data_IF_628076275511
#
_entry.id   IF_628076275511
#
_cell.length_a   1.000
_cell.length_b   1.000
_cell.length_c   1.000
_cell.angle_alpha   90.00
_cell.angle_beta   90.00
_cell.angle_gamma   90.00
#
_symmetry.space_group_name_H-M   'P 1'
#
loop_
_entity.id
_entity.type
_entity.pdbx_description
1 polymer ?
#
# COMPACT_ATOMS: atom_id res chain seq x y z
N UNK A 1 -7.59 33.87 61.37
CA UNK A 1 -7.90 34.58 59.99
C UNK A 1 -7.03 33.65 59.11
N UNK A 2 -7.78 32.17 59.19
CA UNK A 2 -8.52 31.88 57.60
C UNK A 2 -7.96 32.38 56.47
N UNK A 3 -7.82 31.47 55.50
CA UNK A 3 -7.71 30.41 55.25
C UNK A 3 -7.18 29.35 53.95
N UNK A 4 -6.99 28.24 54.23
CA UNK A 4 -6.18 27.12 52.93
C UNK A 4 -7.47 27.28 51.26
N UNK A 5 -6.86 26.60 50.89
CA UNK A 5 -7.10 25.56 49.57
C UNK A 5 -7.69 25.58 48.39
N UNK A 6 -7.06 25.15 47.44
CA UNK A 6 -7.51 24.32 46.11
C UNK A 6 -8.33 24.81 44.97
N UNK A 7 -8.22 24.80 43.20
CA UNK A 7 -8.43 23.45 42.56
C UNK A 7 -7.71 24.06 41.28
N UNK A 8 -6.68 23.03 40.89
CA UNK A 8 -7.23 21.39 40.05
C UNK A 8 -7.56 21.76 38.70
N UNK A 9 -6.48 21.42 38.28
CA UNK A 9 -6.77 20.52 36.59
C UNK A 9 -8.20 20.77 35.33
N UNK A 10 -8.27 20.90 34.15
CA UNK A 10 -8.64 20.83 33.12
C UNK A 10 -7.71 21.38 32.28
N UNK A 11 -7.57 20.76 31.04
CA UNK A 11 -7.71 19.56 29.98
C UNK A 11 -6.64 18.98 29.39
N UNK A 12 -5.94 17.93 29.31
CA UNK A 12 -5.28 16.99 28.76
C UNK A 12 -5.98 15.86 28.71
N UNK A 13 -7.13 15.75 28.44
CA UNK A 13 -8.08 14.58 27.49
C UNK A 13 -7.99 14.88 26.04
N UNK A 14 -7.75 14.11 25.48
CA UNK A 14 -7.48 13.89 24.16
C UNK A 14 -6.42 13.06 23.48
N UNK A 15 -6.05 12.14 23.55
CA UNK A 15 -5.11 11.16 22.84
C UNK A 15 -4.71 10.37 23.48
N UNK A 16 -6.01 9.03 23.60
CA UNK A 16 -5.72 7.59 23.83
C UNK A 16 -6.41 6.70 23.26
N UNK A 17 -7.66 7.19 22.43
CA UNK A 17 -8.21 6.18 21.34
C UNK A 17 -7.27 5.09 20.63
N UNK A 18 -6.48 5.12 20.27
CA UNK A 18 -5.57 4.72 18.99
C UNK A 18 -4.96 3.07 19.96
N UNK A 19 -4.77 2.80 21.40
CA UNK A 19 -4.37 1.51 21.29
C UNK A 19 -4.99 0.89 22.72
N UNK A 20 -6.50 1.86 22.88
CA UNK A 20 -6.95 0.74 23.94
C UNK A 20 -7.79 -0.68 24.06
N UNK A 21 -7.88 -0.64 22.37
CA UNK A 21 -8.90 -1.71 22.42
C UNK A 21 -7.35 -3.14 22.59
N UNK A 22 -6.38 -3.00 22.35
CA UNK A 22 -5.63 -4.22 22.11
C UNK A 22 -5.63 -4.19 24.07
N UNK A 23 -5.19 -3.33 24.70
CA UNK A 23 -5.15 -3.43 25.76
C UNK A 23 -6.34 -3.25 26.73
N UNK A 24 -7.55 -3.10 26.51
CA UNK A 24 -8.91 -3.81 27.67
C UNK A 24 -9.29 -4.92 27.03
N UNK A 25 -9.27 -5.81 25.78
CA UNK A 25 -9.49 -6.90 25.63
C UNK A 25 -7.97 -7.96 25.86
N UNK A 26 -6.75 -7.55 25.97
CA UNK A 26 -5.29 -8.42 26.44
C UNK A 26 -5.12 -8.06 27.51
N UNK A 27 -5.57 -7.11 28.12
CA UNK A 27 -4.70 -6.60 29.66
C UNK A 27 -6.25 -6.77 30.42
N UNK A 28 -6.49 -7.26 31.47
CA UNK A 28 -7.49 -7.27 32.50
C UNK A 28 -7.54 -5.77 32.79
N UNK A 29 -8.50 -5.34 33.18
CA UNK A 29 -8.41 -4.41 34.53
C UNK A 29 -9.11 -4.71 35.32
N UNK A 30 -8.24 -5.09 36.72
CA UNK A 30 -8.44 -4.45 38.05
C UNK A 30 -8.11 -5.77 39.43
N UNK A 31 -7.49 -5.63 39.82
CA UNK A 31 -7.32 -5.77 41.47
C UNK A 31 -6.21 -6.81 42.01
N UNK A 32 -5.47 -6.47 42.53
CA UNK A 32 -4.16 -7.75 43.06
C UNK A 32 -5.02 -8.94 42.83
N UNK A 33 -4.50 -9.59 42.09
CA UNK A 33 -4.18 -11.33 42.54
C UNK A 33 -3.81 -12.02 41.21
N UNK A 34 -2.67 -12.31 41.97
CA UNK A 34 -1.64 -13.24 40.14
C UNK A 34 -2.28 -14.06 39.58
N UNK A 35 -3.25 -14.05 38.64
CA UNK A 35 -4.42 -14.26 37.18
C UNK A 35 -4.25 -14.18 36.35
N UNK A 36 -3.51 -15.33 35.81
CA UNK A 36 -3.42 -15.55 34.21
C UNK A 36 -4.14 -14.73 32.79
N UNK A 37 -3.19 -14.31 32.18
CA UNK A 37 -4.20 -13.34 30.88
C UNK A 37 -4.77 -14.35 30.62
N UNK A 38 -6.04 -14.23 29.83
CA UNK A 38 -7.12 -14.83 29.06
C UNK A 38 -6.02 -15.34 27.84
N UNK A 39 -6.11 -16.33 28.12
CA UNK A 39 -5.49 -17.66 26.68
C UNK A 39 -6.45 -17.66 25.67
N UNK A 40 -7.73 -16.72 25.23
CA UNK A 40 -8.56 -17.46 24.26
C UNK A 40 -7.81 -16.53 22.95
N UNK A 41 -7.55 -18.06 22.01
CA UNK A 41 -7.55 -17.45 20.42
C UNK A 41 -8.35 -16.16 20.25
N UNK A 42 -7.70 -15.51 19.51
CA UNK A 42 -8.68 -14.14 19.21
C UNK A 42 -9.63 -14.54 17.70
N UNK A 43 -10.85 -14.25 17.55
CA UNK A 43 -11.58 -14.65 16.61
C UNK A 43 -11.33 -13.75 15.75
N UNK A 44 -11.53 -14.43 14.45
CA UNK A 44 -11.08 -13.56 12.78
C UNK A 44 -11.73 -12.29 13.00
N UNK A 45 -12.93 -11.97 13.07
CA UNK A 45 -13.54 -10.99 13.53
C UNK A 45 -13.03 -9.50 14.39
N UNK A 46 -12.63 -9.59 15.39
CA UNK A 46 -11.59 -9.03 16.31
C UNK A 46 -10.43 -8.64 15.58
N UNK A 47 -9.41 -9.42 14.49
CA UNK A 47 -8.53 -9.12 13.65
C UNK A 47 -8.92 -8.56 12.68
N UNK A 48 -10.04 -8.38 12.03
CA UNK A 48 -10.75 -7.85 10.77
C UNK A 48 -10.90 -6.60 11.47
N UNK A 49 -12.17 -6.56 12.95
CA UNK A 49 -11.76 -4.91 13.43
C UNK A 49 -10.57 -4.49 13.56
N UNK A 50 -10.00 -4.46 14.52
CA UNK A 50 -8.57 -4.01 14.57
C UNK A 50 -8.03 -3.32 13.50
N UNK A 51 -8.23 -4.14 11.89
CA UNK A 51 -7.30 -3.69 10.61
C UNK A 51 -8.46 -2.52 10.28
N UNK A 52 -9.83 -2.56 10.42
CA UNK A 52 -10.34 -2.08 9.97
C UNK A 52 -10.73 -0.59 10.44
N UNK A 53 -10.55 -0.50 12.30
CA UNK A 53 -10.49 0.84 12.98
C UNK A 53 -9.31 1.44 12.34
N UNK A 54 -8.06 0.84 12.27
CA UNK A 54 -6.74 1.68 11.82
C UNK A 54 -7.10 2.23 10.42
N UNK A 55 -7.90 1.21 9.65
CA UNK A 55 -8.10 1.94 7.98
C UNK A 55 -9.15 2.66 8.12
N UNK A 56 -9.93 2.87 8.86
CA UNK A 56 -11.07 3.51 8.77
C UNK A 56 -10.26 5.19 9.51
N UNK A 57 -9.09 5.46 10.39
CA UNK A 57 -8.71 6.66 10.07
C UNK A 57 -7.65 7.43 9.40
N UNK A 58 -7.26 6.56 8.15
CA UNK A 58 -6.51 7.22 7.13
C UNK A 58 -6.92 7.32 6.25
N UNK A 59 -7.42 8.48 5.10
CA UNK A 59 -7.61 8.51 3.87
C UNK A 59 -7.08 9.00 3.14
N UNK A 60 -5.42 9.29 3.42
CA UNK A 60 -4.58 10.08 2.82
C UNK A 60 -3.13 9.85 3.27
N UNK A 61 -2.11 9.94 2.78
CA UNK A 61 -0.84 9.74 3.09
C UNK A 61 0.01 10.06 2.26
N UNK A 62 0.68 11.39 2.37
CA UNK A 62 1.63 12.20 1.50
C UNK A 62 2.81 11.86 2.38
N UNK A 63 4.18 11.47 1.36
CA UNK A 63 5.18 11.43 1.89
C UNK A 63 6.27 12.21 0.51
N UNK A 64 6.88 13.37 1.33
CA UNK A 64 7.62 14.25 0.72
C UNK A 64 9.39 13.70 0.39
N UNK A 65 9.58 12.57 1.73
CA UNK A 65 10.91 12.23 1.45
C UNK A 65 10.64 10.84 1.80
N UNK A 66 10.68 10.12 0.72
CA UNK A 66 10.93 8.12 0.48
C UNK A 66 12.09 8.11 0.30
N UNK A 67 13.06 7.45 1.07
CA UNK A 67 14.53 7.08 0.85
C UNK A 67 13.47 5.34 0.45
N UNK A 68 14.66 4.56 -0.46
CA UNK A 68 13.77 3.67 -1.22
C UNK A 68 15.21 2.97 -1.67
N UNK A 69 15.28 1.62 -0.83
CA UNK A 69 16.22 0.51 -1.04
C UNK A 69 15.83 -0.42 -1.87
N UNK A 70 16.36 -0.23 -2.70
CA UNK A 70 16.06 -1.51 -4.18
C UNK A 70 17.06 -2.29 -4.11
N UNK A 71 16.32 -3.84 -3.99
CA UNK A 71 17.38 -4.90 -4.89
C UNK A 71 17.23 -5.90 -5.74
N UNK A 72 17.92 -6.15 -6.80
CA UNK A 72 17.64 -6.88 -7.79
C UNK A 72 18.60 -7.83 -7.89
N UNK A 73 18.59 -9.25 -7.24
CA UNK A 73 19.51 -10.41 -6.84
C UNK A 73 20.75 -9.66 -6.34
N UNK A 74 21.99 -9.47 -6.15
CA UNK A 74 22.95 -9.40 -5.64
C UNK A 74 23.23 -7.44 -5.59
N UNK A 75 22.39 -6.82 -6.20
CA UNK A 75 22.96 -5.28 -6.57
C UNK A 75 21.88 -4.23 -5.80
N UNK A 76 22.21 -3.74 -4.80
CA UNK A 76 21.91 -2.94 -4.23
C UNK A 76 21.67 -1.41 -4.95
N UNK A 77 20.35 -0.66 -5.12
CA UNK A 77 20.20 0.39 -5.71
C UNK A 77 19.60 1.14 -4.73
N UNK A 78 19.94 2.33 -3.88
CA UNK A 78 19.45 3.31 -3.60
C UNK A 78 19.00 4.84 -4.03
N UNK A 79 17.23 5.01 -4.01
CA UNK A 79 16.61 5.70 -4.42
C UNK A 79 16.34 6.75 -3.71
N UNK A 80 15.94 8.17 -4.37
CA UNK A 80 14.88 9.09 -3.38
C UNK A 80 13.36 9.15 -3.80
N UNK A 81 12.86 9.65 -3.54
CA UNK A 81 11.24 9.94 -4.08
C UNK A 81 10.37 10.54 -3.35
N UNK A 82 9.01 10.70 -3.95
CA UNK A 82 8.00 10.78 -2.93
C UNK A 82 6.92 9.97 -3.40
N UNK A 83 6.11 9.44 -2.06
CA UNK A 83 4.60 9.12 -2.80
C UNK A 83 3.33 9.69 -1.84
N UNK A 84 2.57 9.47 -2.67
CA UNK A 84 1.09 10.14 -2.56
C UNK A 84 0.12 8.87 -2.37
N UNK A 85 -1.00 9.01 -1.08
CA UNK A 85 -1.84 7.68 -1.59
C UNK A 85 -3.09 8.22 -0.30
N UNK A 86 -4.13 7.95 -1.55
CA UNK A 86 -5.66 8.06 -1.08
C UNK A 86 -6.64 7.16 -1.25
N UNK A 87 -7.74 7.14 -0.39
CA UNK A 87 -8.88 5.89 -0.99
C UNK A 87 -9.62 6.29 -1.99
N UNK A 88 -10.19 5.43 -2.82
CA UNK A 88 -10.13 4.21 -2.36
C UNK A 88 -8.71 3.18 -3.28
N UNK A 89 -8.46 4.17 -4.41
CA UNK A 89 -7.33 3.24 -5.06
C UNK A 89 -6.36 4.43 -5.59
N UNK A 90 -6.26 5.20 -5.18
CA UNK A 90 -5.58 6.89 -5.67
C UNK A 90 -3.93 6.02 -4.96
N UNK A 91 -2.98 5.77 -5.86
CA UNK A 91 -1.49 5.93 -5.37
C UNK A 91 -0.59 6.18 -6.61
N UNK A 92 0.27 6.87 -6.15
CA UNK A 92 2.04 7.46 -6.94
C UNK A 92 2.86 7.42 -5.99
N UNK A 93 3.88 6.48 -6.57
CA UNK A 93 5.03 7.20 -6.46
C UNK A 93 5.76 7.25 -7.57
N UNK A 94 7.04 7.85 -7.19
CA UNK A 94 7.73 8.65 -7.96
C UNK A 94 9.23 8.26 -7.23
N UNK A 95 9.89 7.76 -8.00
CA UNK A 95 11.54 7.53 -7.80
C UNK A 95 12.52 7.94 -8.62
N UNK A 96 13.44 8.84 -8.23
CA UNK A 96 14.74 8.99 -9.09
C UNK A 96 16.59 8.60 -8.05
N UNK A 97 17.23 8.33 -9.45
CA UNK A 97 18.92 7.85 -8.83
C UNK A 97 18.98 8.93 -7.85
N UNK A 98 20.02 8.94 -7.14
CA UNK A 98 20.61 9.96 -6.62
C UNK A 98 21.45 11.41 -7.12
N UNK A 99 21.52 12.41 -6.62
CA UNK A 99 22.05 13.05 -7.48
C UNK A 99 21.35 13.64 -8.22
N UNK A 100 21.70 14.12 -9.58
CA UNK A 100 21.03 14.27 -10.80
C UNK A 100 20.66 13.12 -11.64
N UNK A 101 20.74 11.66 -11.26
CA UNK A 101 20.29 10.87 -11.74
C UNK A 101 19.14 10.19 -12.48
N UNK A 102 18.32 11.45 -13.07
CA UNK A 102 17.15 11.52 -13.56
C UNK A 102 15.99 10.36 -12.63
N UNK A 103 14.47 10.25 -13.50
CA UNK A 103 13.34 9.28 -12.79
C UNK A 103 14.05 7.94 -13.13
N UNK A 104 13.81 7.18 -12.20
CA UNK A 104 14.45 5.67 -12.04
C UNK A 104 13.10 4.83 -12.10
N UNK A 105 11.91 5.13 -11.46
CA UNK A 105 10.78 4.83 -11.36
C UNK A 105 9.27 5.23 -10.81
N UNK A 106 8.30 4.90 -11.71
CA UNK A 106 7.53 5.98 -11.55
C UNK A 106 5.93 4.83 -11.52
N UNK A 107 5.19 4.82 -10.36
CA UNK A 107 4.78 3.78 -9.92
C UNK A 107 2.90 4.22 -9.85
N UNK A 108 1.92 3.98 -9.73
CA UNK A 108 0.81 4.59 -9.70
C UNK A 108 -0.40 3.79 -9.77
N UNK A 109 -1.92 4.46 -9.35
CA UNK A 109 -2.93 3.98 -9.70
C UNK A 109 -4.02 4.75 -9.48
N UNK A 110 -5.04 4.84 -10.02
CA UNK A 110 -6.32 5.35 -9.85
C UNK A 110 -7.49 4.49 -9.58
N UNK A 111 -8.82 5.41 -9.75
CA UNK A 111 -10.26 4.24 -9.51
C UNK A 111 -10.22 3.24 -11.27
N UNK A 112 -9.50 3.84 -12.29
CA UNK A 112 -9.36 3.36 -13.34
C UNK A 112 -8.48 2.32 -13.95
N UNK A 113 -7.33 2.12 -13.63
CA UNK A 113 -6.46 1.77 -13.99
C UNK A 113 -5.17 1.85 -12.82
N UNK A 114 -3.99 0.86 -13.09
CA UNK A 114 -2.90 1.07 -12.52
C UNK A 114 -1.31 0.86 -13.40
N UNK A 115 -0.70 1.59 -13.89
CA UNK A 115 0.61 1.61 -13.70
C UNK A 115 1.79 1.40 -13.81
N UNK A 116 3.32 1.34 -13.97
CA UNK A 116 4.51 1.53 -13.86
C UNK A 116 5.34 1.61 -14.92
N UNK A 117 6.01 2.07 -14.47
CA UNK A 117 7.82 2.77 -15.69
C UNK A 117 8.88 2.50 -14.64
N UNK A 118 9.89 2.08 -14.86
CA UNK A 118 11.42 1.85 -14.88
C UNK A 118 12.14 2.29 -15.75
N UNK A 119 13.16 2.86 -15.54
CA UNK A 119 13.69 3.45 -16.28
C UNK A 119 15.28 2.31 -16.93
N UNK A 120 14.88 1.18 -16.32
CA UNK A 120 15.78 0.02 -16.40
C UNK A 120 15.37 -1.17 -16.68
N UNK A 121 13.90 -1.10 -17.24
CA UNK A 121 13.41 -1.84 -17.69
C UNK A 121 13.41 -2.54 -19.44
N UNK A 122 13.03 -3.53 -19.63
CA UNK A 122 13.31 -3.83 -21.52
C UNK A 122 12.19 -4.78 -21.98
N UNK A 123 11.16 -3.50 -22.48
CA UNK A 123 11.51 -2.53 -23.44
C UNK A 123 11.23 -1.90 -22.26
N UNK A 124 11.64 -0.59 -22.78
CA UNK A 124 11.31 0.73 -21.01
C UNK A 124 9.84 1.47 -21.31
N UNK A 125 9.37 0.44 -21.20
CA UNK A 125 7.91 0.97 -21.15
C UNK A 125 6.98 1.59 -20.45
N UNK A 126 6.06 2.44 -20.53
CA UNK A 126 5.19 2.61 -19.48
C UNK A 126 4.04 1.71 -19.54
N UNK A 127 3.90 0.68 -18.58
CA UNK A 127 3.12 -0.31 -18.55
C UNK A 127 1.64 0.38 -17.84
N UNK A 128 0.45 -0.54 -18.29
CA UNK A 128 -0.62 -0.01 -17.84
C UNK A 128 -1.64 -1.09 -17.75
N UNK A 129 -3.06 -1.23 -16.82
CA UNK A 129 -4.05 -2.17 -17.20
C UNK A 129 -5.08 -1.32 -16.42
N UNK A 130 -6.51 -1.90 -16.98
CA UNK A 130 -7.41 -1.46 -16.29
C UNK A 130 -7.89 -2.25 -15.55
N UNK A 131 -8.77 -1.64 -14.07
CA UNK A 131 -9.02 -2.94 -13.15
C UNK A 131 -9.77 -3.90 -13.37
N UNK A 132 -10.56 -3.41 -14.22
CA UNK A 132 -11.80 -4.80 -15.29
C UNK A 132 -10.84 -5.56 -15.69
N UNK A 133 -9.82 -5.24 -16.71
CA UNK A 133 -8.88 -6.61 -17.64
C UNK A 133 -8.04 -6.87 -16.57
N UNK A 134 -7.46 -6.61 -15.58
CA UNK A 134 -6.41 -7.03 -14.21
C UNK A 134 -6.15 -8.35 -14.55
N UNK A 135 -7.62 -9.34 -14.88
CA UNK A 135 -7.63 -10.67 -15.33
C UNK A 135 -6.74 -11.84 -16.62
N UNK A 136 -6.54 -11.04 -17.16
CA UNK A 136 -6.49 -10.78 -18.67
C UNK A 136 -4.62 -10.40 -18.83
N UNK A 137 -4.47 -9.17 -17.67
CA UNK A 137 -3.25 -9.02 -17.83
C UNK A 137 -1.94 -9.98 -16.95
N UNK A 138 -0.29 -10.09 -17.97
CA UNK A 138 0.62 -10.77 -17.08
C UNK A 138 1.38 -9.80 -16.33
N UNK A 139 1.14 -9.76 -15.39
CA UNK A 139 2.10 -8.49 -14.76
C UNK A 139 3.35 -9.34 -15.05
N UNK A 140 5.01 -8.62 -15.00
CA UNK A 140 5.58 -8.84 -15.18
C UNK A 140 6.84 -8.70 -14.05
N UNK A 141 5.94 -8.16 -12.59
CA UNK A 141 6.74 -8.85 -11.31
C UNK A 141 5.00 -8.33 -10.60
N UNK A 142 4.70 -9.23 -9.62
CA UNK A 142 3.85 -8.99 -8.51
C UNK A 142 3.47 -7.73 -7.74
N UNK A 143 3.20 -6.70 -8.12
CA UNK A 143 3.61 -5.81 -7.74
C UNK A 143 2.08 -4.54 -7.89
N UNK A 144 1.22 -4.53 -7.06
CA UNK A 144 0.08 -4.29 -7.41
C UNK A 144 -0.36 -2.92 -6.42
N UNK A 145 -0.60 -1.90 -6.62
CA UNK A 145 -0.46 -0.99 -5.94
C UNK A 145 -1.48 -1.32 -4.77
N UNK A 146 -2.28 -1.67 -5.22
CA UNK A 146 -3.48 -1.86 -3.69
C UNK A 146 -2.21 -2.91 -2.82
N UNK A 147 -1.79 -3.72 -2.85
CA UNK A 147 -0.60 -3.88 -1.84
C UNK A 147 0.12 -3.44 -1.08
N UNK A 148 0.09 -1.89 -1.72
CA UNK A 148 1.27 -1.16 -1.02
C UNK A 148 0.06 -0.30 -0.11
N UNK A 149 -1.37 -0.30 -0.12
CA UNK A 149 -2.36 0.46 0.15
C UNK A 149 -2.74 -0.15 1.43
N UNK A 150 -2.56 -2.01 1.17
CA UNK A 150 -2.96 -2.66 2.45
C UNK A 150 -1.86 -2.77 3.25
N UNK A 151 -0.36 -2.44 3.31
CA UNK A 151 0.75 -2.50 4.10
C UNK A 151 1.08 -1.02 4.47
N UNK A 152 0.54 -0.54 3.97
CA UNK A 152 0.57 1.22 4.35
C UNK A 152 -0.79 1.42 5.87
N UNK A 153 -1.85 0.16 5.53
CA UNK A 153 -2.60 -0.13 6.58
C UNK A 153 -3.91 0.72 5.98
N UNK A 154 -4.44 0.83 4.68
CA UNK A 154 -5.35 1.70 4.61
C UNK A 154 -6.26 1.28 3.91
N UNK A 155 -6.44 -0.38 3.78
CA UNK A 155 -7.47 -0.94 3.13
C UNK A 155 -8.39 -1.57 4.16
N UNK A 156 -9.82 -1.24 3.84
CA UNK A 156 -11.01 -2.34 4.40
C UNK A 156 -10.73 -3.65 4.11
N UNK A 157 -11.21 -4.56 5.42
CA UNK A 157 -11.09 -6.19 4.80
C UNK A 157 -12.68 -5.84 4.89
N UNK A 158 -13.63 -6.67 4.24
CA UNK A 158 -14.88 -6.63 4.05
C UNK A 158 -15.29 -8.25 5.20
N UNK A 159 -16.29 -7.95 5.53
CA UNK A 159 -17.41 -8.73 6.23
C UNK A 159 -17.28 -10.18 5.46
N UNK A 160 -17.21 -11.23 6.24
CA UNK A 160 -17.31 -12.29 5.30
C UNK A 160 -16.78 -13.24 4.12
N UNK A 161 -15.18 -12.45 4.70
CA UNK A 161 -14.35 -13.79 3.64
C UNK A 161 -14.21 -15.13 4.15
N UNK A 162 -13.44 -15.77 3.65
CA UNK A 162 -12.75 -17.33 4.48
C UNK A 162 -11.76 -16.89 4.80
N UNK A 163 -11.71 -16.38 6.57
CA UNK A 163 -11.02 -16.46 7.62
C UNK A 163 -10.59 -17.20 8.84
N UNK A 164 -9.78 -17.53 8.82
CA UNK A 164 -9.21 -18.52 9.64
C UNK A 164 -7.86 -17.76 11.03
N UNK A 165 -7.68 -17.69 12.08
CA UNK A 165 -6.57 -17.73 13.32
C UNK A 165 -5.79 -18.24 13.31
N UNK A 166 -4.49 -18.53 13.07
CA UNK A 166 -3.86 -19.45 13.52
C UNK A 166 -2.80 -19.12 14.62
N UNK A 167 -2.30 -19.86 15.70
CA UNK A 167 -1.38 -19.52 16.69
C UNK A 167 -0.30 -20.18 16.99
N UNK A 168 -0.10 -21.09 15.97
CA UNK A 168 1.24 -22.07 16.50
C UNK A 168 2.58 -21.66 16.71
N UNK A 169 3.07 -20.38 16.25
CA UNK A 169 4.68 -19.67 16.18
C UNK A 169 4.38 -18.68 17.37
N UNK A 170 5.47 -19.17 18.02
CA UNK A 170 5.47 -18.41 19.19
C UNK A 170 5.69 -17.28 19.06
N UNK A 171 4.75 -15.85 19.83
CA UNK A 171 4.98 -14.72 19.53
C UNK A 171 4.45 -13.73 18.05
N UNK A 172 3.72 -14.73 17.64
CA UNK A 172 2.65 -14.25 16.09
C UNK A 172 1.18 -14.66 16.74
N UNK A 173 0.69 -14.22 15.84
CA UNK A 173 -1.00 -14.12 15.60
C UNK A 173 -1.19 -14.28 14.12
N UNK A 174 -1.70 -15.23 13.30
CA UNK A 174 -1.85 -15.30 11.71
C UNK A 174 -3.62 -14.59 11.63
N UNK A 175 -3.72 -14.43 10.99
CA UNK A 175 -5.50 -13.84 10.32
C UNK A 175 -5.02 -14.37 9.23
N UNK A 176 -5.48 -15.57 8.38
CA UNK A 176 -5.26 -15.96 6.93
C UNK A 176 -6.38 -15.92 6.18
N UNK A 177 -6.69 -15.04 5.12
CA UNK A 177 -7.71 -15.51 4.15
C UNK A 177 -7.21 -16.42 3.56
N UNK A 178 -8.08 -17.34 2.64
CA UNK A 178 -8.00 -17.95 1.13
C UNK A 178 -8.86 -17.62 0.72
N UNK A 179 -7.94 -17.07 -0.25
CA UNK A 179 -8.65 -16.25 -1.51
C UNK A 179 -8.56 -16.51 -3.59
N UNK A 180 -8.30 -15.89 -4.32
CA UNK A 180 -7.88 -15.99 -5.58
C UNK A 180 -7.00 -15.34 -6.03
N UNK A 181 -5.92 -15.00 -6.50
CA UNK A 181 -5.37 -13.62 -7.65
C UNK A 181 -5.91 -13.75 -8.23
N UNK A 182 -5.20 -12.50 -9.09
CA UNK A 182 -6.30 -11.72 -10.20
C UNK A 182 -5.72 -12.83 -11.45
N UNK A 183 -5.47 -13.67 -11.69
CA UNK A 183 -5.52 -14.93 -12.33
C UNK A 183 -6.44 -16.26 -11.98
N UNK A 184 -7.16 -15.80 -10.71
CA UNK A 184 -7.99 -16.79 -10.53
C UNK A 184 -7.28 -18.28 -9.86
N UNK A 185 -6.00 -18.03 -9.74
CA UNK A 185 -5.43 -19.18 -8.54
C UNK A 185 -5.33 -19.12 -7.39
N UNK A 186 -5.89 -20.21 -6.25
CA UNK A 186 -5.70 -20.11 -5.24
C UNK A 186 -4.71 -19.35 -4.74
N UNK A 187 -4.82 -18.79 -3.44
CA UNK A 187 -3.93 -18.31 -3.11
C UNK A 187 -4.23 -17.74 -1.70
N UNK A 188 -3.26 -17.68 -0.28
CA UNK A 188 -3.38 -17.18 1.19
C UNK A 188 -3.51 -16.15 1.12
N UNK A 189 -4.03 -14.96 1.76
CA UNK A 189 -3.24 -13.81 2.05
C UNK A 189 -3.32 -13.70 3.81
N UNK A 190 -2.12 -13.54 4.19
CA UNK A 190 -1.45 -13.66 5.62
C UNK A 190 -1.04 -12.67 6.28
N UNK A 191 -1.97 -11.94 7.47
CA UNK A 191 -1.68 -10.87 7.95
C UNK A 191 -1.09 -10.99 9.88
N UNK A 192 0.19 -11.01 9.85
CA UNK A 192 1.14 -11.55 10.80
C UNK A 192 0.77 -10.23 11.65
N UNK A 193 0.18 -10.77 13.33
CA UNK A 193 0.42 -9.59 14.35
C UNK A 193 1.53 -10.18 15.00
N UNK A 194 2.13 -9.30 16.48
CA UNK A 194 2.40 -9.68 17.02
C UNK A 194 1.41 -10.31 17.79
N UNK A 195 1.93 -11.01 19.07
CA UNK A 195 0.38 -11.67 20.14
C UNK A 195 1.00 -11.03 21.05
N UNK A 196 1.82 -10.14 21.34
CA UNK A 196 1.92 -9.77 22.77
C UNK A 196 1.34 -7.39 21.86
N UNK A 197 0.74 -6.75 22.80
CA UNK A 197 0.25 -5.39 22.45
C UNK A 197 1.79 -4.45 22.33
N UNK A 198 1.57 -4.28 20.68
CA UNK A 198 3.00 -4.13 20.52
C UNK A 198 2.81 -2.23 21.35
N UNK A 199 4.15 -1.59 21.43
CA UNK A 199 4.62 -0.28 22.21
C UNK A 199 5.59 0.83 21.66
N UNK A 200 5.18 1.69 21.87
CA UNK A 200 6.05 2.57 20.94
C UNK A 200 6.24 2.67 19.65
N UNK A 201 7.47 2.65 18.97
CA UNK A 201 7.37 2.46 17.45
C UNK A 201 7.21 1.09 16.77
N UNK A 202 6.94 0.54 17.89
CA UNK A 202 6.78 -1.61 17.46
C UNK A 202 5.40 -1.85 17.09
N UNK A 203 5.56 -2.14 15.70
CA UNK A 203 4.34 -2.80 14.58
C UNK A 203 3.22 -3.65 15.80
N UNK A 204 1.99 -3.50 15.66
CA UNK A 204 1.01 -4.64 15.81
C UNK A 204 1.24 -5.33 14.54
N UNK A 205 1.04 -4.87 13.23
CA UNK A 205 0.93 -5.83 12.44
C UNK A 205 2.46 -5.56 11.67
N UNK A 206 3.23 -7.11 11.74
CA UNK A 206 4.50 -7.05 11.49
C UNK A 206 4.91 -7.41 10.05
N UNK A 207 3.48 -8.25 9.33
CA UNK A 207 3.80 -8.37 7.79
C UNK A 207 2.25 -8.74 7.28
N UNK A 208 2.39 -8.42 6.16
CA UNK A 208 1.77 -9.02 5.16
C UNK A 208 1.95 -10.61 4.19
N UNK A 209 1.52 -11.59 4.23
CA UNK A 209 2.22 -12.21 3.13
C UNK A 209 1.23 -12.82 2.15
N UNK A 210 1.42 -13.05 0.77
CA UNK A 210 0.75 -13.56 -0.27
C UNK A 210 1.40 -14.81 -0.66
N UNK A 211 0.95 -16.29 -0.33
CA UNK A 211 1.60 -17.39 -0.74
C UNK A 211 0.34 -18.40 -1.48
N UNK A 212 1.39 -19.11 -1.96
CA UNK A 212 0.32 -20.13 -2.76
C UNK A 212 -0.10 -20.96 -2.32
N UNK A 213 -0.95 -22.69 -2.75
CA UNK A 213 -1.37 -23.24 -2.56
C UNK A 213 -0.52 -24.26 -1.52
N UNK A 214 0.48 -23.77 -1.97
CA UNK A 214 1.99 -25.32 -1.50
C UNK A 214 2.01 -24.18 -0.10
N UNK A 215 1.83 -23.30 -0.04
CA UNK A 215 2.45 -21.86 1.31
C UNK A 215 4.03 -21.35 0.90
N UNK A 216 4.20 -21.57 -0.38
CA UNK A 216 5.72 -20.86 -1.00
C UNK A 216 5.32 -18.92 -1.50
N UNK A 217 6.16 -18.27 -0.79
CA UNK A 217 6.05 -16.76 -1.01
C UNK A 217 5.73 -15.94 -1.77
N UNK A 218 4.72 -15.81 -2.31
CA UNK A 218 4.53 -15.35 -3.75
C UNK A 218 5.13 -13.27 -3.50
N UNK A 219 4.37 -13.08 -2.25
CA UNK A 219 5.12 -11.48 -1.99
C UNK A 219 5.13 -11.39 -0.90
N UNK A 220 6.13 -10.65 0.41
CA UNK A 220 6.00 -10.28 1.61
C UNK A 220 6.08 -8.95 1.68
N UNK A 221 5.11 -8.19 2.52
CA UNK A 221 5.12 -7.14 3.22
C UNK A 221 5.71 -7.06 4.61
N UNK A 222 6.80 -6.61 4.65
CA UNK A 222 6.85 -6.36 6.59
C UNK A 222 7.68 -5.51 7.28
N UNK A 223 6.67 -4.82 8.02
CA UNK A 223 6.97 -3.14 8.71
C UNK A 223 7.25 -3.85 9.83
N UNK A 224 8.39 -2.95 10.06
CA UNK A 224 9.30 -2.97 11.15
C UNK A 224 9.52 -2.27 12.05
N UNK A 225 9.01 -0.53 11.60
CA UNK A 225 8.83 0.16 12.39
C UNK A 225 7.14 1.53 12.29
N UNK A 226 6.88 1.37 13.00
CA UNK A 226 5.87 2.65 13.12
C UNK A 226 6.48 3.72 13.50
N UNK A 227 5.18 4.78 12.83
CA UNK A 227 5.36 5.89 13.69
C UNK A 227 4.41 7.20 13.75
N UNK A 228 4.06 7.89 14.52
CA UNK A 228 2.74 8.52 15.07
C UNK A 228 3.00 10.40 13.89
N UNK A 229 1.48 10.10 13.13
CA UNK A 229 1.63 11.31 12.83
C UNK A 229 1.19 12.58 13.88
N UNK A 230 1.83 14.03 14.17
CA UNK A 230 1.74 14.27 14.84
C UNK A 230 0.46 15.44 14.75
N UNK A 231 0.35 15.70 13.85
CA UNK A 231 -0.80 16.50 13.58
C UNK A 231 -2.32 15.55 14.00
N UNK A 232 -2.43 14.67 13.53
CA UNK A 232 -4.04 13.84 13.46
C UNK A 232 -3.63 12.90 14.94
N UNK A 233 -2.22 12.23 15.03
CA UNK A 233 -2.27 11.37 16.20
C UNK A 233 -2.20 9.61 15.59
N UNK A 234 -2.84 9.43 14.23
CA UNK A 234 -2.78 8.16 14.25
C UNK A 234 -1.23 7.45 13.68
N UNK A 235 -1.24 6.37 13.72
CA UNK A 235 -0.35 5.49 13.39
C UNK A 235 -0.30 5.13 12.20
N UNK A 236 0.78 5.14 11.31
CA UNK A 236 1.44 4.51 10.37
C UNK A 236 3.11 3.93 9.69
N UNK A 237 2.94 2.89 9.07
CA UNK A 237 4.34 2.49 8.99
C UNK A 237 5.37 3.78 8.51
N UNK A 238 6.38 3.62 9.23
CA UNK A 238 8.19 4.26 8.86
C UNK A 238 8.60 3.50 7.87
N UNK A 239 8.74 1.85 8.22
CA UNK A 239 9.47 1.31 7.53
C UNK A 239 9.11 0.16 7.10
N UNK A 240 8.90 -0.26 5.67
CA UNK A 240 8.15 -1.10 4.85
C UNK A 240 9.22 -1.81 3.86
N UNK A 241 9.28 -3.24 4.54
CA UNK A 241 9.98 -4.07 3.04
C UNK A 241 8.73 -5.10 2.31
N UNK A 242 8.88 -4.80 1.00
CA UNK A 242 8.60 -5.27 0.38
C UNK A 242 9.32 -6.39 -0.25
N UNK A 243 9.05 -8.04 -0.49
CA UNK A 243 10.04 -8.78 -1.16
C UNK A 243 9.09 -9.72 -1.95
N UNK A 244 9.83 -10.07 -3.10
CA UNK A 244 9.32 -11.06 -4.17
C UNK A 244 10.49 -12.00 -4.37
N UNK A 245 10.20 -13.56 -3.84
CA UNK A 245 11.21 -13.92 -3.80
C UNK A 245 11.40 -14.59 -5.67
N UNK A 246 9.95 -15.08 -5.99
CA UNK A 246 10.69 -15.47 -7.35
C UNK A 246 11.12 -14.95 -8.42
N UNK A 247 10.86 -13.62 -8.28
CA UNK A 247 11.87 -12.25 -9.29
C UNK A 247 13.14 -11.79 -8.55
N UNK A 248 13.65 -12.24 -6.88
CA UNK A 248 14.76 -11.90 -6.94
C UNK A 248 14.98 -10.31 -6.27
N UNK A 249 13.19 -9.66 -6.29
CA UNK A 249 13.29 -8.02 -5.90
C UNK A 249 12.76 -7.89 -4.53
N UNK A 250 13.73 -6.82 -3.84
CA UNK A 250 12.92 -6.26 -2.69
C UNK A 250 13.38 -4.94 -2.44
N UNK A 251 12.46 -4.41 -1.87
CA UNK A 251 12.39 -2.68 -1.74
C UNK A 251 12.10 -2.47 -0.10
N UNK A 252 13.04 -1.73 0.40
CA UNK A 252 12.79 -0.95 2.15
C UNK A 252 12.40 0.59 1.70
N UNK A 253 11.24 0.45 2.03
CA UNK A 253 10.86 2.03 1.90
C UNK A 253 10.64 2.77 3.20
N UNK A 254 11.15 3.68 3.44
CA UNK A 254 11.59 4.41 4.67
C UNK A 254 10.63 6.02 4.32
N UNK A 255 9.62 6.01 4.95
CA UNK A 255 8.81 7.21 4.87
C UNK A 255 8.88 8.30 5.67
N UNK A 256 9.80 8.86 5.62
CA UNK A 256 9.76 10.32 6.42
C UNK A 256 9.42 11.28 5.74
N UNK A 257 8.91 12.52 7.44
CA UNK A 257 8.20 13.46 7.27
C UNK A 257 6.37 12.81 6.23
N UNK A 258 6.26 11.75 6.78
CA UNK A 258 4.93 11.43 6.48
C UNK A 258 3.45 12.46 6.94
N UNK A 259 2.76 12.77 5.90
CA UNK A 259 1.66 13.49 6.52
C UNK A 259 0.46 12.70 6.25
N UNK A 260 -0.49 12.48 7.29
CA UNK A 260 -1.80 11.87 6.91
C UNK A 260 -2.88 12.44 6.67
N UNK A 261 -3.93 12.85 6.22
CA UNK A 261 -5.03 12.99 6.02
C UNK A 261 -5.18 14.36 6.07
N UNK A 262 -3.94 14.90 5.30
CA UNK A 262 -3.90 16.19 4.62
C UNK A 262 -4.89 16.21 3.67
N UNK A 263 -5.25 17.45 2.90
CA UNK A 263 -5.73 17.87 2.15
C UNK A 263 -5.29 17.99 1.16
N UNK A 264 -5.02 16.96 -0.30
CA UNK A 264 -4.81 17.20 -1.44
C UNK A 264 -5.31 18.24 -2.21
N UNK A 265 -5.18 19.14 -2.79
CA UNK A 265 -5.67 20.11 -3.66
C UNK A 265 -6.22 19.00 -4.91
N UNK A 266 -7.38 19.95 -5.68
CA UNK A 266 -8.09 19.12 -6.80
C UNK A 266 -6.68 18.67 -8.17
N UNK A 267 -5.94 20.06 -8.20
CA UNK A 267 -5.41 20.29 -9.42
C UNK A 267 -3.91 19.08 -8.95
N UNK A 268 -3.49 18.83 -7.57
CA UNK A 268 -2.41 18.29 -6.94
C UNK A 268 -2.77 16.97 -7.17
N UNK A 269 -4.40 16.30 -6.76
CA UNK A 269 -4.37 15.55 -6.99
C UNK A 269 -4.54 14.86 -8.77
N UNK A 270 -5.23 15.56 -9.41
CA UNK A 270 -4.98 15.11 -10.43
C UNK A 270 -3.70 15.07 -11.42
N UNK A 271 -2.84 16.16 -10.67
CA UNK A 271 -1.31 15.26 -11.52
C UNK A 271 -0.67 14.69 -11.02
N UNK A 272 -0.89 13.36 -9.35
CA UNK A 272 -0.47 12.96 -8.62
C UNK A 272 -0.89 11.42 -9.35
N UNK A 273 -2.60 11.59 -9.78
CA UNK A 273 -3.35 10.53 -9.30
C UNK A 273 -3.92 9.89 -10.91
N UNK A 274 -3.28 10.77 -12.00
CA UNK A 274 -3.12 10.32 -13.36
C UNK A 274 -1.53 10.17 -14.20
N UNK A 275 -2.03 8.91 -14.66
CA UNK A 275 -0.79 8.24 -15.69
C UNK A 275 -0.07 9.06 -16.41
N UNK A 276 1.21 9.19 -16.08
CA UNK A 276 1.90 10.41 -16.88
C UNK A 276 2.51 10.14 -18.44
N UNK A 277 2.49 11.59 -18.57
CA UNK A 277 3.40 11.11 -19.86
C UNK A 277 4.97 11.19 -19.78
N UNK A 278 5.55 10.15 -20.36
CA UNK A 278 6.49 9.97 -19.84
C UNK A 278 7.50 10.60 -21.63
N UNK A 279 8.27 11.91 -22.08
CA UNK A 279 8.34 12.05 -23.22
C UNK A 279 9.55 11.06 -23.92
N UNK A 280 9.75 10.52 -25.02
CA UNK A 280 9.99 9.31 -25.74
C UNK A 280 9.78 7.92 -24.93
N UNK A 281 8.49 7.58 -24.41
CA UNK A 281 8.62 6.50 -23.82
C UNK A 281 7.50 6.28 -23.89
N UNK A 282 7.19 5.11 -24.57
CA UNK A 282 5.96 4.11 -25.00
C UNK A 282 5.18 3.24 -24.33
N UNK A 283 3.79 3.77 -24.08
CA UNK A 283 2.79 2.84 -23.19
C UNK A 283 2.54 1.39 -23.79
N UNK A 284 2.40 0.98 -22.60
CA UNK A 284 1.51 -0.47 -23.11
C UNK A 284 1.00 -1.06 -22.51
N UNK A 285 -0.26 -1.55 -23.01
CA UNK A 285 -1.18 -2.50 -22.08
C UNK A 285 -1.68 -3.59 -21.96
N UNK A 286 -1.29 -4.23 -20.66
CA UNK A 286 -0.89 -4.84 -19.88
C UNK A 286 -1.85 -6.34 -20.44
N UNK A 287 -3.41 -5.77 -20.89
CA UNK A 287 -4.30 -6.37 -21.04
C UNK A 287 -4.34 -7.36 -22.45
N UNK A 288 -3.57 -6.35 -23.14
CA UNK A 288 -3.63 -7.09 -24.72
C UNK A 288 -2.41 -8.50 -25.02
N UNK A 289 -1.43 -8.75 -23.88
CA UNK A 289 -0.29 -9.81 -23.64
C UNK A 289 -1.20 -11.31 -23.95
N UNK A 290 -1.92 -11.33 -23.42
CA UNK A 290 -3.03 -12.53 -23.90
C UNK A 290 -3.51 -12.79 -24.73
N UNK A 291 -4.01 -11.71 -25.42
CA UNK A 291 -4.52 -11.91 -26.87
C UNK A 291 -3.71 -12.44 -27.76
N UNK A 292 -2.19 -11.75 -27.80
CA UNK A 292 -1.18 -11.90 -28.81
C UNK A 292 0.19 -12.98 -28.27
N UNK A 293 -0.41 -13.52 -27.35
CA UNK A 293 0.36 -15.34 -27.58
C UNK A 293 1.92 -15.13 -27.33
N UNK A 294 2.43 -13.70 -27.22
CA UNK A 294 4.20 -13.51 -27.35
C UNK A 294 4.46 -12.66 -26.11
N UNK A 295 5.59 -12.69 -26.25
CA UNK A 295 6.69 -11.97 -24.89
C UNK A 295 6.66 -10.06 -25.93
N UNK A 296 5.95 -9.58 -25.41
CA UNK A 296 5.85 -8.17 -25.95
C UNK A 296 5.50 -8.40 -27.29
N UNK A 297 5.03 -8.23 -27.98
CA UNK A 297 4.59 -7.83 -29.59
C UNK A 297 4.50 -6.13 -29.53
N UNK A 298 4.95 -5.50 -30.69
CA UNK A 298 5.15 -4.20 -31.10
C UNK A 298 3.69 -3.69 -31.56
N UNK A 299 2.69 -4.19 -31.51
CA UNK A 299 1.41 -3.89 -32.23
C UNK A 299 0.16 -2.88 -30.95
N UNK A 300 0.30 -3.41 -29.74
CA UNK A 300 -0.13 -2.82 -28.60
C UNK A 300 0.58 -1.67 -28.01
N UNK A 301 1.23 -0.94 -28.90
CA UNK A 301 2.33 0.05 -28.19
C UNK A 301 0.71 1.52 -28.77
N UNK A 302 0.65 2.63 -27.83
CA UNK A 302 0.05 3.92 -28.02
C UNK A 302 1.11 4.70 -27.72
N UNK A 303 1.29 5.86 -28.29
CA UNK A 303 2.06 6.99 -28.00
C UNK A 303 1.19 7.63 -26.98
N UNK A 304 1.91 8.11 -26.10
CA UNK A 304 1.56 8.82 -24.63
C UNK A 304 0.93 9.70 -25.69
N UNK A 305 -0.39 10.12 -25.48
CA UNK A 305 -1.34 11.68 -25.76
C UNK A 305 -1.57 12.45 -24.60
N UNK A 306 -1.18 13.13 -24.57
CA UNK A 306 -2.00 14.39 -23.05
C UNK A 306 -2.97 14.91 -24.39
N UNK A 307 -4.30 14.60 -23.53
CA UNK A 307 -5.30 15.08 -23.67
C UNK A 307 -5.22 16.58 -23.62
N UNK A 308 -5.56 17.72 -24.33
CA UNK A 308 -6.66 18.62 -23.63
C UNK A 308 -7.13 19.35 -25.34
N UNK A 309 -8.52 19.21 -24.85
CA UNK A 309 -9.70 19.66 -26.20
C UNK A 309 -9.32 20.28 -27.12
N UNK A 310 -9.89 20.12 -28.53
CA UNK A 310 -11.06 21.09 -29.07
C UNK A 310 -12.02 20.54 -30.11
N UNK A 311 -13.09 20.96 -30.06
CA UNK A 311 -14.22 20.22 -31.00
C UNK A 311 -14.22 21.27 -31.91
N UNK A 312 -14.81 20.59 -33.31
CA UNK A 312 -15.75 21.15 -34.26
C UNK A 312 -14.92 21.98 -35.57
N UNK A 313 -14.19 21.43 -36.38
CA UNK A 313 -15.18 22.39 -37.90
C UNK A 313 -15.00 21.63 -38.78
N UNK A 314 -16.24 21.18 -39.74
CA UNK A 314 -16.19 20.80 -40.92
C UNK A 314 -15.60 21.51 -41.79
N UNK A 315 -14.93 20.97 -42.91
CA UNK A 315 -15.13 21.60 -44.15
C UNK A 315 -15.21 20.62 -45.16
N UNK A 316 -16.08 21.12 -46.21
CA UNK A 316 -16.59 20.42 -47.51
C UNK A 316 -15.93 19.47 -48.77
N UNK A 317 -16.71 18.41 -48.49
CA UNK A 317 -16.12 18.13 -49.77
C UNK A 317 -16.93 18.76 -51.46
N UNK A 318 -15.50 18.73 -52.17
CA UNK A 318 -15.40 19.50 -53.33
C UNK A 318 -15.09 18.39 -54.56
N UNK A 319 -15.44 18.17 -55.49
CA UNK A 319 -15.05 17.14 -56.80
C UNK A 319 -14.00 17.33 -57.61
N UNK A 320 -13.09 16.78 -57.96
CA UNK A 320 -12.08 17.02 -58.83
C UNK A 320 -12.59 16.95 -60.46
N UNK A 321 -12.21 18.41 -60.80
CA UNK A 321 -11.76 17.84 -62.26
C UNK A 321 -10.28 18.16 -63.02
#
# INVERSE_FOLDING_TARGET
>A
MRMRIAFAALTSLLALSGCTWFKEKFTSTGGNSNTYVSREKPKPEELIAYLNDNARQIDSIVVQQLDVDARRGVIPIGLSGWMAAQKPRNFRMGAKLPGSGGPAADIGSNDREFWFWMSKADPPYLFYCSHEETRHAQLPFPFHPEWVMEALGMATIPSGGDFRVDTRNRGTIELIENTRSLQGQPVQKITVFNSQTAAGTQPQVIARRLVDERGKEIAVARITEMQRDPRTGVTIPKKISFEYPAERISLLLTLDQATVNQPIESTTAQNWFTRPYLDGVQSYDLATTRRQNSAYPTGAVRPTSGGNTAAGLGILRGPRR
#
